data_IF_834785065789
#
_entry.id   IF_834785065789
#
_cell.length_a   1.000
_cell.length_b   1.000
_cell.length_c   1.000
_cell.angle_alpha   90.00
_cell.angle_beta   90.00
_cell.angle_gamma   90.00
#
_symmetry.space_group_name_H-M   'P 1'
#
loop_
_entity.id
_entity.type
_entity.pdbx_description
1 polymer ?
#
# COMPACT_ATOMS: atom_id res chain seq x y z
N UNK A 1 -12.06 -24.82 -12.78
CA UNK A 1 -13.15 -24.66 -12.78
C UNK A 1 -13.66 -23.62 -13.83
N UNK A 2 -12.56 -22.40 -13.65
CA UNK A 2 -13.28 -21.19 -14.44
C UNK A 2 -12.98 -21.36 -15.91
N UNK A 3 -11.39 -22.12 -16.20
CA UNK A 3 -11.23 -22.38 -17.57
C UNK A 3 -11.46 -23.50 -18.45
N UNK A 4 -12.37 -24.74 -17.41
CA UNK A 4 -12.88 -26.00 -17.86
C UNK A 4 -14.22 -25.92 -18.41
N UNK A 5 -15.30 -24.77 -17.62
CA UNK A 5 -16.46 -24.57 -17.64
C UNK A 5 -16.98 -23.27 -17.98
N UNK A 6 -16.67 -22.74 -17.99
CA UNK A 6 -16.70 -20.93 -18.61
C UNK A 6 -16.16 -20.49 -19.52
N UNK A 7 -15.37 -21.83 -20.24
CA UNK A 7 -13.93 -21.64 -21.41
C UNK A 7 -13.27 -20.12 -21.30
N UNK A 8 -12.77 -20.32 -20.39
CA UNK A 8 -12.25 -18.83 -20.02
C UNK A 8 -10.82 -18.77 -20.26
N UNK A 9 -9.48 -18.06 -21.05
CA UNK A 9 -7.89 -18.39 -21.42
C UNK A 9 -7.75 -18.36 -19.89
N UNK A 10 -6.75 -18.74 -19.80
CA UNK A 10 -5.89 -19.07 -18.31
C UNK A 10 -5.68 -17.11 -17.70
N UNK A 11 -5.37 -16.26 -18.88
CA UNK A 11 -5.12 -15.12 -18.34
C UNK A 11 -6.18 -14.31 -17.69
N UNK A 12 -7.49 -14.52 -18.46
CA UNK A 12 -8.86 -14.13 -17.99
C UNK A 12 -9.21 -14.78 -16.73
N UNK A 13 -9.09 -16.23 -16.75
CA UNK A 13 -9.24 -16.76 -15.29
C UNK A 13 -8.45 -15.93 -14.06
N UNK A 14 -7.19 -15.46 -14.35
CA UNK A 14 -6.26 -15.18 -13.09
C UNK A 14 -6.84 -13.73 -13.34
N UNK A 15 -7.27 -12.76 -14.15
CA UNK A 15 -7.31 -11.73 -14.04
C UNK A 15 -8.59 -11.47 -13.15
N UNK A 16 -9.95 -12.41 -13.36
CA UNK A 16 -10.98 -12.66 -12.63
C UNK A 16 -11.46 -13.03 -11.34
N UNK A 17 -10.10 -13.67 -10.96
CA UNK A 17 -9.74 -14.21 -9.45
C UNK A 17 -9.21 -13.10 -8.86
N UNK A 18 -7.95 -12.41 -9.41
CA UNK A 18 -7.44 -11.54 -8.78
C UNK A 18 -8.46 -9.98 -8.65
N UNK A 19 -9.22 -9.99 -9.62
CA UNK A 19 -10.73 -8.91 -9.53
C UNK A 19 -11.30 -8.74 -8.01
N UNK A 20 -11.62 -10.57 -8.29
CA UNK A 20 -12.85 -11.24 -7.10
C UNK A 20 -11.87 -11.00 -5.72
N UNK A 21 -10.91 -10.89 -5.21
CA UNK A 21 -9.72 -10.79 -3.96
C UNK A 21 -9.98 -9.40 -3.60
N UNK A 22 -9.27 -8.51 -4.82
CA UNK A 22 -9.25 -7.08 -4.63
C UNK A 22 -10.77 -6.44 -4.05
N UNK A 23 -11.92 -7.20 -5.00
CA UNK A 23 -13.20 -6.54 -4.64
C UNK A 23 -13.77 -7.14 -2.84
N UNK A 24 -13.43 -8.11 -3.12
CA UNK A 24 -13.11 -9.02 -1.27
C UNK A 24 -12.72 -7.56 -0.12
N UNK A 25 -11.18 -7.33 -0.53
CA UNK A 25 -10.25 -6.71 0.37
C UNK A 25 -11.00 -4.97 0.31
N UNK A 26 -11.33 -4.85 -0.75
CA UNK A 26 -12.10 -3.00 -1.06
C UNK A 26 -13.43 -3.20 -0.11
N UNK A 27 -14.56 -4.03 -0.20
CA UNK A 27 -15.29 -4.18 0.07
C UNK A 27 -16.01 -4.92 2.08
N UNK A 28 -14.44 -5.15 2.15
CA UNK A 28 -14.90 -5.42 3.73
C UNK A 28 -15.14 -4.29 4.58
N UNK A 29 -16.29 -4.84 5.21
CA UNK A 29 -16.54 -3.61 6.40
C UNK A 29 -15.92 -3.06 7.01
N UNK A 30 -14.66 -3.69 7.73
CA UNK A 30 -13.89 -3.14 8.53
C UNK A 30 -12.57 -2.33 7.92
N UNK A 31 -12.56 -2.28 6.19
CA UNK A 31 -11.48 -1.30 5.59
C UNK A 31 -11.90 -0.05 5.26
N UNK A 32 -11.19 0.66 6.56
CA UNK A 32 -11.50 2.31 6.90
C UNK A 32 -10.83 3.02 5.68
N UNK A 33 -10.29 2.50 4.65
CA UNK A 33 -9.23 3.08 3.40
C UNK A 33 -10.97 3.42 2.59
N UNK A 34 -11.90 2.73 2.59
CA UNK A 34 -12.95 2.87 1.76
C UNK A 34 -13.90 4.28 1.36
N UNK A 35 -13.38 4.60 2.96
CA UNK A 35 -14.25 6.02 2.94
C UNK A 35 -13.10 7.24 2.27
N UNK A 36 -11.69 6.74 2.11
CA UNK A 36 -10.90 7.75 1.52
C UNK A 36 -10.75 7.19 0.27
N UNK A 37 -11.67 6.50 -0.82
CA UNK A 37 -11.59 6.17 -2.26
C UNK A 37 -12.35 6.87 -3.00
N UNK A 38 -12.24 7.57 -4.39
CA UNK A 38 -13.37 7.58 -5.02
C UNK A 38 -13.32 6.60 -5.96
N UNK A 39 -15.11 6.24 -6.32
CA UNK A 39 -15.51 4.93 -7.06
C UNK A 39 -14.61 5.38 -8.59
N UNK A 40 -14.86 6.45 -9.28
CA UNK A 40 -13.55 6.80 -10.61
C UNK A 40 -12.88 7.83 -10.89
N UNK A 41 -12.88 9.20 -10.42
CA UNK A 41 -12.23 9.98 -10.33
C UNK A 41 -12.27 10.51 -8.80
N UNK A 42 -10.39 11.61 -8.81
CA UNK A 42 -10.26 11.72 -7.44
C UNK A 42 -11.53 12.70 -7.11
N UNK A 43 -12.02 13.11 -6.18
CA UNK A 43 -12.74 14.01 -5.63
C UNK A 43 -12.13 15.08 -4.98
N UNK A 44 -12.28 16.21 -4.37
CA UNK A 44 -11.76 17.31 -3.47
C UNK A 44 -11.84 16.33 -2.29
N UNK A 45 -13.01 15.75 -1.84
CA UNK A 45 -13.19 14.53 -0.87
C UNK A 45 -12.23 13.50 -0.35
N UNK A 46 -11.59 12.96 -1.63
CA UNK A 46 -11.10 11.62 -1.53
C UNK A 46 -9.50 11.70 -1.96
N UNK A 47 -8.67 11.29 -1.48
CA UNK A 47 -7.18 10.70 -1.52
C UNK A 47 -7.14 10.06 -2.88
N UNK A 48 -7.58 9.57 -2.40
CA UNK A 48 -7.54 7.68 -3.68
C UNK A 48 -8.19 7.43 -4.58
N UNK A 49 -8.52 6.68 -5.63
CA UNK A 49 -9.27 6.37 -6.50
C UNK A 49 -8.96 4.78 -6.73
N UNK A 50 -10.10 3.84 -6.95
CA UNK A 50 -10.16 2.46 -7.02
C UNK A 50 -8.75 1.92 -7.65
N UNK A 51 -8.60 2.86 -8.47
CA UNK A 51 -7.42 2.32 -9.28
C UNK A 51 -5.79 2.82 -9.07
N UNK A 52 -6.10 3.69 -8.23
CA UNK A 52 -4.73 4.15 -7.56
C UNK A 52 -4.52 2.67 -6.56
N UNK A 53 -5.44 2.24 -5.71
CA UNK A 53 -5.22 1.20 -4.60
C UNK A 53 -5.30 0.12 -5.30
N UNK A 54 -5.44 -0.36 -6.94
CA UNK A 54 -5.02 -1.26 -7.09
C UNK A 54 -3.80 -1.39 -7.98
N UNK A 55 -3.26 0.28 -8.22
CA UNK A 55 -1.57 0.06 -8.58
C UNK A 55 -0.53 0.07 -7.58
N UNK A 56 -0.62 -0.03 -6.35
CA UNK A 56 -0.71 0.46 -5.05
C UNK A 56 -0.08 -0.65 -4.25
N UNK A 57 -1.67 -0.22 -3.74
CA UNK A 57 -1.38 -1.64 -2.43
C UNK A 57 -1.87 -2.80 -2.67
N UNK A 58 -2.60 -3.16 -3.87
CA UNK A 58 -2.89 -4.68 -4.25
C UNK A 58 -1.92 -5.31 -5.17
N UNK A 59 -1.22 -4.46 -5.97
CA UNK A 59 0.17 -4.55 -6.81
C UNK A 59 1.58 -4.94 -5.64
N UNK A 60 1.27 -4.58 -4.44
CA UNK A 60 2.86 -4.57 -3.67
C UNK A 60 2.11 -5.78 -2.89
N UNK A 61 1.06 -5.92 -1.73
CA UNK A 61 0.70 -6.53 -0.79
C UNK A 61 -0.19 -7.82 -1.18
N UNK A 62 -0.70 -7.90 -1.97
CA UNK A 62 -1.71 -9.23 -2.60
C UNK A 62 -0.74 -10.07 -3.55
N UNK A 63 -0.53 -11.17 -3.15
CA UNK A 63 0.01 -12.44 -3.95
C UNK A 63 -0.95 -12.77 -5.02
N UNK A 64 -0.39 -12.28 -6.44
CA UNK A 64 -0.59 -12.73 -7.33
C UNK A 64 -0.94 -14.06 -7.30
N UNK A 65 -2.05 -14.67 -7.71
CA UNK A 65 -2.57 -15.74 -8.30
C UNK A 65 -1.97 -16.68 -9.93
N UNK A 66 -1.99 -17.38 -9.68
CA UNK A 66 -2.10 -18.83 -9.01
C UNK A 66 -1.20 -19.18 -7.84
N UNK A 67 -1.50 -19.13 -6.76
CA UNK A 67 -0.52 -20.05 -5.86
C UNK A 67 -0.86 -21.18 -5.70
N UNK A 68 0.51 -22.00 -5.81
CA UNK A 68 0.52 -23.37 -5.84
C UNK A 68 0.13 -24.42 -4.89
N UNK A 69 -0.39 -22.90 -3.96
CA UNK A 69 -1.32 -23.94 -2.04
C UNK A 69 -2.76 -24.77 -3.00
N UNK A 70 -3.17 -25.21 -2.16
CA UNK A 70 -4.70 -25.85 -2.79
C UNK A 70 -5.64 -24.83 -1.60
N UNK A 71 -6.84 -24.77 -2.53
CA UNK A 71 -7.81 -23.76 -2.06
C UNK A 71 -7.93 -24.59 -0.58
N UNK A 72 -8.59 -23.65 0.40
CA UNK A 72 -8.88 -24.47 1.62
C UNK A 72 -7.95 -24.78 2.57
N UNK A 73 -6.50 -25.56 1.84
CA UNK A 73 -5.73 -25.88 2.12
C UNK A 73 -4.77 -25.60 3.86
N UNK A 74 -4.23 -26.29 4.70
CA UNK A 74 -3.39 -25.18 5.78
C UNK A 74 -2.33 -24.40 5.31
N UNK A 75 -2.07 -24.18 3.78
CA UNK A 75 -1.24 -23.67 3.63
C UNK A 75 -1.66 -22.96 2.47
N UNK A 76 -2.98 -22.34 2.40
CA UNK A 76 -4.24 -21.66 1.74
C UNK A 76 -4.20 -20.41 2.77
N UNK A 77 -2.97 -19.29 3.28
CA UNK A 77 -2.82 -18.31 3.28
C UNK A 77 -4.27 -17.14 3.37
N UNK A 78 -4.84 -17.10 2.36
CA UNK A 78 -5.69 -16.09 1.45
C UNK A 78 -6.65 -15.47 2.79
N UNK A 79 -7.14 -16.10 3.58
CA UNK A 79 -7.41 -15.26 4.71
C UNK A 79 -6.75 -14.39 5.27
N UNK A 80 -5.80 -14.74 5.39
CA UNK A 80 -4.46 -14.02 6.24
C UNK A 80 -4.13 -13.31 5.61
N UNK A 81 -3.72 -13.40 3.89
CA UNK A 81 -3.12 -12.20 3.76
C UNK A 81 -4.27 -10.98 3.45
N UNK A 82 -5.57 -11.19 3.21
CA UNK A 82 -6.90 -10.20 3.68
C UNK A 82 -6.96 -9.55 5.11
N UNK A 83 -7.03 -10.17 5.84
CA UNK A 83 -6.63 -9.93 7.63
C UNK A 83 -5.58 -9.12 7.84
N UNK A 84 -4.44 -9.51 6.89
CA UNK A 84 -3.06 -8.51 7.23
C UNK A 84 -3.12 -7.66 6.67
N UNK A 85 -3.44 -7.30 5.39
CA UNK A 85 -3.69 -6.40 4.42
C UNK A 85 -4.83 -5.22 5.06
N UNK A 86 -5.94 -5.43 5.32
CA UNK A 86 -6.88 -4.81 6.06
C UNK A 86 -6.21 -4.01 7.15
N UNK A 87 -5.84 -4.51 8.38
CA UNK A 87 -4.63 -3.81 9.31
C UNK A 87 -3.88 -3.34 8.81
N UNK A 88 -2.78 -3.58 7.93
CA UNK A 88 -2.35 -2.33 7.13
C UNK A 88 -3.04 -1.10 6.61
N UNK A 89 -3.95 -1.50 6.12
CA UNK A 89 -4.64 -0.16 5.35
C UNK A 89 -5.18 0.88 6.86
N UNK A 90 -6.03 0.30 7.26
CA UNK A 90 -6.45 0.66 8.50
C UNK A 90 -5.27 1.85 9.32
N UNK A 91 -4.42 0.55 9.75
CA UNK A 91 -2.98 1.62 10.43
C UNK A 91 -3.16 2.86 9.49
N UNK A 92 -2.56 2.52 8.49
CA UNK A 92 -2.06 3.82 7.37
C UNK A 92 -3.23 4.81 7.25
N UNK A 93 -4.43 4.59 7.59
CA UNK A 93 -5.97 5.64 7.68
C UNK A 93 -5.17 6.06 9.22
N UNK A 94 -4.99 5.64 10.38
CA UNK A 94 -5.11 6.10 11.24
C UNK A 94 -4.00 7.14 11.28
N UNK A 95 -2.76 7.06 10.63
CA UNK A 95 -1.43 7.68 11.04
C UNK A 95 -1.27 8.59 10.11
N UNK A 96 -2.30 8.72 8.98
CA UNK A 96 -2.09 9.57 7.81
C UNK A 96 -2.94 10.23 7.26
N UNK A 97 -4.30 9.72 7.53
CA UNK A 97 -5.73 10.66 7.00
C UNK A 97 -6.63 11.03 7.90
N UNK A 98 -6.75 9.85 9.28
CA UNK A 98 -7.66 10.84 10.29
C UNK A 98 -7.35 11.68 11.06
N UNK A 99 -8.30 12.77 10.83
CA UNK A 99 -7.76 14.06 11.42
C UNK A 99 -6.61 15.59 10.79
N UNK A 100 -6.28 14.39 8.96
CA UNK A 100 -5.38 15.23 8.96
C UNK A 100 -6.07 15.52 7.29
N UNK A 101 -6.69 14.69 6.83
CA UNK A 101 -7.07 14.89 5.17
C UNK A 101 -8.22 15.80 5.93
N UNK A 102 -7.98 17.19 5.39
CA UNK A 102 -9.70 17.87 5.39
C UNK A 102 -9.45 18.91 4.26
N UNK A 103 -10.28 18.49 3.38
CA UNK A 103 -10.12 19.31 2.04
C UNK A 103 -10.54 20.84 2.08
N UNK A 104 -11.30 20.91 3.95
CA UNK A 104 -12.31 22.42 3.60
C UNK A 104 -11.15 23.45 4.48
N UNK A 105 -10.45 22.89 5.24
CA UNK A 105 -9.55 23.73 6.14
C UNK A 105 -8.46 24.09 5.63
N UNK A 106 -7.48 23.03 4.76
CA UNK A 106 -6.25 23.50 4.28
C UNK A 106 -5.73 23.62 4.80
N UNK A 107 -5.20 23.30 5.96
CA UNK A 107 -4.05 23.06 7.08
C UNK A 107 -2.46 22.60 6.54
N UNK A 108 -1.85 22.76 7.33
CA UNK A 108 -0.59 21.76 6.94
C UNK A 108 -0.97 20.51 7.56
N UNK A 109 -1.68 19.68 8.07
CA UNK A 109 -2.16 18.73 7.95
C UNK A 109 -2.63 18.09 7.27
N UNK A 110 -3.74 18.91 6.62
CA UNK A 110 -4.07 18.52 5.39
C UNK A 110 -3.15 18.40 3.88
N UNK A 111 -2.44 19.52 4.11
CA UNK A 111 -1.32 19.21 3.27
C UNK A 111 -0.07 18.18 2.68
N UNK A 112 0.19 17.64 4.55
CA UNK A 112 0.75 16.87 4.48
C UNK A 112 0.81 15.55 3.63
N UNK A 113 -0.89 15.38 4.29
CA UNK A 113 -1.40 14.11 3.67
C UNK A 113 -1.74 14.50 2.28
N UNK A 114 -2.00 15.58 1.40
CA UNK A 114 -1.83 15.79 0.20
C UNK A 114 -0.66 15.24 -0.39
N UNK A 115 0.71 15.37 0.21
CA UNK A 115 1.58 14.47 -0.63
C UNK A 115 2.03 13.30 -0.46
N UNK A 116 1.42 12.65 0.75
CA UNK A 116 1.68 11.50 1.15
C UNK A 116 1.36 10.41 -0.64
N UNK A 117 -0.26 11.17 -0.33
CA UNK A 117 -0.92 10.46 -1.58
C UNK A 117 -0.70 11.09 -2.78
N UNK A 118 -0.22 12.21 -2.95
CA UNK A 118 -0.18 12.55 -4.56
C UNK A 118 0.16 11.34 -5.52
N UNK A 119 -0.23 11.00 -6.22
CA UNK A 119 -0.28 9.99 -7.37
C UNK A 119 1.09 9.08 -7.70
N UNK A 120 2.34 10.18 -7.76
CA UNK A 120 3.95 9.79 -8.03
C UNK A 120 4.33 9.36 -6.57
N UNK A 121 4.23 9.99 -5.34
CA UNK A 121 4.60 9.67 -3.99
C UNK A 121 3.67 8.55 -3.75
N UNK A 122 2.68 8.12 -3.53
CA UNK A 122 1.81 6.92 -3.47
C UNK A 122 3.00 5.55 -4.22
N UNK A 123 2.83 5.78 -5.42
CA UNK A 123 3.59 4.88 -6.40
C UNK A 123 5.10 4.62 -6.17
N UNK A 124 5.64 5.45 -5.44
CA UNK A 124 7.09 5.43 -4.69
C UNK A 124 7.10 4.92 -3.12
N UNK A 125 6.64 5.41 -2.79
CA UNK A 125 6.39 4.86 -1.05
C UNK A 125 5.84 3.20 -0.70
N UNK A 126 4.70 3.25 -1.28
CA UNK A 126 4.06 1.74 -1.11
C UNK A 126 5.21 0.48 -1.84
N UNK A 127 6.06 0.68 -2.87
CA UNK A 127 6.90 -0.92 -2.63
C UNK A 127 8.03 -0.23 -1.64
N UNK A 128 8.50 0.45 -1.25
CA UNK A 128 9.58 0.79 -0.24
C UNK A 128 8.50 0.32 1.44
N UNK A 129 7.34 0.51 1.44
CA UNK A 129 6.96 0.13 2.17
C UNK A 129 6.70 -1.67 2.33
N UNK A 130 6.63 -2.19 1.14
CA UNK A 130 7.20 -3.62 1.65
C UNK A 130 8.36 -3.87 1.39
N UNK A 131 8.84 -3.48 1.20
CA UNK A 131 10.82 -3.84 1.56
C UNK A 131 10.93 -3.51 3.04
N UNK A 132 10.37 -2.80 3.44
CA UNK A 132 10.78 -2.59 5.01
C UNK A 132 9.49 -3.42 5.64
N UNK A 133 8.48 -3.51 5.32
CA UNK A 133 7.69 -4.69 5.74
C UNK A 133 8.57 -6.11 6.03
N UNK A 134 9.22 -6.41 4.60
CA UNK A 134 9.57 -7.48 4.13
C UNK A 134 10.57 -7.97 5.31
N UNK A 135 11.63 -6.73 5.65
CA UNK A 135 12.47 -6.80 6.85
C UNK A 135 11.80 -7.16 8.06
N UNK A 136 10.59 -6.44 8.45
CA UNK A 136 10.42 -7.03 9.67
C UNK A 136 9.85 -8.40 9.78
N UNK A 137 9.78 -9.06 8.62
CA UNK A 137 9.05 -10.72 9.03
C UNK A 137 10.28 -11.23 8.48
N UNK A 138 11.36 -10.64 8.05
CA UNK A 138 12.90 -11.36 7.86
C UNK A 138 12.45 -12.11 7.32
N UNK A 139 12.24 -11.69 6.03
CA UNK A 139 11.76 -12.47 4.56
C UNK A 139 13.39 -12.55 3.46
N UNK A 140 13.81 -12.92 3.41
CA UNK A 140 14.72 -13.39 2.87
C UNK A 140 15.17 -13.54 1.31
N UNK A 141 14.31 -14.52 0.76
CA UNK A 141 14.30 -14.87 -1.14
C UNK A 141 13.02 -14.01 -1.36
N UNK A 142 13.43 -13.65 -2.98
CA UNK A 142 12.36 -12.96 -3.11
C UNK A 142 10.50 -13.60 -3.69
N UNK A 143 10.35 -14.75 -3.66
CA UNK A 143 9.32 -15.26 -3.44
C UNK A 143 8.51 -14.62 -2.63
N UNK A 144 9.28 -15.09 -1.17
CA UNK A 144 8.66 -14.55 -0.41
C UNK A 144 8.42 -13.34 -0.07
N UNK A 145 9.21 -12.32 -0.30
CA UNK A 145 8.72 -10.92 -0.40
C UNK A 145 7.55 -10.49 -1.80
N UNK A 146 7.47 -11.71 -2.21
CA UNK A 146 6.29 -11.06 -3.35
C UNK A 146 4.97 -11.34 -2.56
N UNK A 147 4.80 -12.29 -1.68
CA UNK A 147 4.04 -12.94 -0.85
C UNK A 147 3.83 -12.23 0.19
N UNK A 148 4.43 -10.71 0.36
CA UNK A 148 4.61 -10.57 1.94
C UNK A 148 3.93 -10.84 3.24
N UNK A 149 2.45 -10.45 2.70
CA UNK A 149 1.25 -10.93 3.40
C UNK A 149 0.59 -12.16 2.96
N UNK A 150 0.86 -12.53 2.35
CA UNK A 150 0.04 -14.11 2.67
C UNK A 150 0.64 -15.25 3.36
N UNK A 151 0.45 -14.88 4.61
CA UNK A 151 1.01 -16.08 5.32
C UNK A 151 0.07 -15.51 7.22
N UNK A 152 0.65 -16.16 8.12
CA UNK A 152 0.75 -15.79 9.55
C UNK A 152 1.44 -14.48 9.61
N UNK A 153 1.03 -13.12 10.74
CA UNK A 153 2.03 -12.04 10.97
C UNK A 153 1.30 -12.17 12.75
N UNK A 154 1.83 -12.47 13.40
CA UNK A 154 1.77 -11.83 15.10
C UNK A 154 1.70 -10.78 15.26
N UNK A 155 1.26 -10.06 16.59
CA UNK A 155 1.52 -8.75 17.03
C UNK A 155 2.76 -7.86 17.28
N UNK A 156 3.63 -8.62 17.31
CA UNK A 156 5.00 -8.50 17.07
C UNK A 156 5.71 -7.64 16.20
N UNK A 157 5.11 -8.92 14.82
CA UNK A 157 5.66 -8.03 13.99
C UNK A 157 5.05 -6.76 13.01
N UNK A 158 3.31 -6.99 13.42
CA UNK A 158 2.61 -5.94 13.22
C UNK A 158 3.26 -4.47 14.00
N UNK A 159 3.39 -5.00 15.32
CA UNK A 159 4.23 -3.30 16.08
C UNK A 159 5.47 -3.01 15.23
N UNK A 160 6.08 -3.59 14.39
CA UNK A 160 7.55 -3.40 13.97
C UNK A 160 7.46 -2.70 12.80
N UNK A 161 5.82 -3.16 11.98
CA UNK A 161 5.49 -2.59 10.91
C UNK A 161 4.88 -1.14 10.78
N UNK A 162 4.22 -0.77 12.41
CA UNK A 162 3.39 0.04 12.62
C UNK A 162 4.68 1.45 12.91
N UNK A 163 6.02 0.94 13.69
CA UNK A 163 6.89 1.82 14.09
C UNK A 163 7.43 2.24 12.84
N UNK A 164 7.35 1.64 11.51
CA UNK A 164 8.06 1.84 10.34
C UNK A 164 6.97 2.53 9.35
N UNK A 165 6.00 2.38 9.25
CA UNK A 165 5.21 3.63 9.21
C UNK A 165 4.68 5.12 9.75
N UNK A 166 4.94 5.22 11.10
CA UNK A 166 5.08 5.94 11.65
C UNK A 166 6.03 6.24 11.59
N UNK A 167 7.81 6.42 10.95
CA UNK A 167 8.69 6.56 10.80
C UNK A 167 8.40 7.23 9.64
N UNK A 168 7.90 6.77 8.89
CA UNK A 168 7.59 6.90 7.06
C UNK A 168 6.88 7.99 7.26
N UNK A 169 6.13 7.95 7.86
CA UNK A 169 4.98 9.19 7.44
C UNK A 169 5.34 10.74 8.72
N UNK A 170 6.64 10.57 9.33
CA UNK A 170 7.38 11.24 10.04
C UNK A 170 8.25 12.49 9.46
N UNK A 171 8.58 11.75 8.23
CA UNK A 171 9.72 12.35 7.19
C UNK A 171 9.56 13.56 7.15
N UNK A 172 10.77 14.58 7.20
CA UNK A 172 10.50 16.37 7.32
C UNK A 172 9.84 16.53 5.58
N UNK A 173 10.14 15.67 4.68
CA UNK A 173 9.43 15.64 3.51
C UNK A 173 8.35 16.39 3.20
N UNK A 174 7.21 15.67 3.98
CA UNK A 174 6.00 15.91 3.96
C UNK A 174 5.37 17.05 4.28
N UNK A 175 6.50 17.50 5.27
CA UNK A 175 6.01 18.95 5.90
C UNK A 175 6.88 20.15 5.43
N UNK A 176 7.95 20.49 4.76
CA UNK A 176 8.54 20.68 4.22
C UNK A 176 8.30 22.12 3.62
N UNK A 177 8.56 22.89 3.72
CA UNK A 177 8.07 24.22 3.02
C UNK A 177 8.37 24.70 1.37
N UNK A 178 9.26 23.48 0.78
CA UNK A 178 10.26 23.99 -0.31
C UNK A 178 9.01 23.65 -1.45
N UNK A 179 9.00 24.55 -1.81
CA UNK A 179 7.57 24.67 -3.33
C UNK A 179 8.06 23.38 -4.80
N UNK A 180 9.08 23.02 -4.48
CA UNK A 180 9.87 22.56 -5.60
C UNK A 180 8.95 20.84 -5.17
N UNK A 181 8.86 20.47 -3.82
CA UNK A 181 8.30 19.07 -3.49
C UNK A 181 7.03 18.32 -4.07
N UNK A 182 5.97 19.21 -4.20
CA UNK A 182 4.83 19.20 -4.31
C UNK A 182 5.11 18.70 -5.96
N UNK A 183 5.50 19.59 -6.90
CA UNK A 183 5.92 19.61 -7.97
C UNK A 183 6.56 18.25 -8.64
N UNK A 184 7.74 17.90 -7.96
CA UNK A 184 8.36 16.43 -7.71
C UNK A 184 7.48 15.12 -7.61
N UNK A 185 6.77 14.96 -6.41
CA UNK A 185 5.48 13.98 -5.94
C UNK A 185 4.31 13.77 -6.86
N UNK A 186 4.40 15.07 -7.68
CA UNK A 186 3.25 14.72 -8.81
C UNK A 186 3.52 13.86 -9.92
N UNK A 187 4.43 13.91 -9.97
CA UNK A 187 5.14 13.39 -11.46
C UNK A 187 4.54 11.69 -11.81
N UNK A 188 3.85 11.72 -12.55
CA UNK A 188 3.64 10.25 -13.08
C UNK A 188 4.41 9.40 -13.66
N UNK A 189 5.85 9.55 -12.86
CA UNK A 189 7.13 8.80 -13.01
C UNK A 189 7.55 8.30 -11.36
N UNK A 190 7.04 6.93 -11.21
CA UNK A 190 7.96 6.53 -9.79
C UNK A 190 9.34 6.73 -9.51
N UNK A 191 9.91 6.26 -10.62
CA UNK A 191 11.43 6.59 -10.82
C UNK A 191 11.75 7.62 -10.71
N UNK A 192 11.32 8.72 -11.13
CA UNK A 192 11.50 10.32 -10.55
C UNK A 192 11.60 10.15 -8.88
N UNK A 193 10.13 9.92 -8.83
CA UNK A 193 10.25 9.98 -7.22
C UNK A 193 11.03 9.71 -6.33
N UNK A 194 11.15 8.15 -6.51
CA UNK A 194 12.11 7.79 -5.70
C UNK A 194 13.63 7.81 -5.44
N UNK A 195 13.84 8.85 -6.73
CA UNK A 195 15.27 9.36 -7.01
C UNK A 195 14.78 10.57 -6.29
N UNK A 196 14.13 11.20 -6.13
CA UNK A 196 13.20 12.93 -5.38
C UNK A 196 13.80 12.31 -3.94
N UNK A 197 13.17 11.23 -3.19
CA UNK A 197 12.61 10.87 -1.73
C UNK A 197 14.30 10.37 -1.32
N UNK A 198 15.19 9.44 -2.11
CA UNK A 198 16.47 9.30 -2.04
C UNK A 198 17.29 10.83 -1.72
N UNK A 199 17.20 11.45 -2.54
CA UNK A 199 17.84 12.88 -2.41
C UNK A 199 17.34 13.73 -1.31
N UNK A 200 16.34 13.80 -0.77
CA UNK A 200 15.78 13.87 0.27
C UNK A 200 15.66 13.53 1.90
N UNK A 201 16.62 12.09 1.58
CA UNK A 201 16.91 11.45 3.28
C UNK A 201 16.14 10.32 3.38
N UNK A 202 14.51 9.91 2.16
CA UNK A 202 13.82 9.37 2.62
C UNK A 202 14.23 7.90 1.69
N UNK A 203 14.38 6.79 2.49
CA UNK A 203 14.75 5.66 2.07
C UNK A 203 14.69 4.52 2.85
N UNK A 204 14.47 3.51 2.23
CA UNK A 204 14.08 2.36 3.28
C UNK A 204 15.10 2.11 4.13
N UNK A 205 16.35 2.46 4.08
CA UNK A 205 17.50 2.19 5.05
C UNK A 205 16.92 3.33 6.17
N UNK A 206 17.06 4.17 5.94
CA UNK A 206 16.27 5.66 6.37
C UNK A 206 15.53 5.24 7.27
N UNK A 207 14.05 4.77 7.36
CA UNK A 207 13.07 3.97 7.47
C UNK A 207 13.58 2.98 8.53
N UNK A 208 14.42 1.66 8.42
CA UNK A 208 14.80 0.85 9.23
C UNK A 208 15.83 1.21 10.23
N UNK A 209 16.25 2.91 10.13
CA UNK A 209 16.97 3.02 11.03
C UNK A 209 18.57 2.97 10.88
N UNK A 210 18.94 2.14 9.59
CA UNK A 210 20.56 1.96 8.93
C UNK A 210 21.28 3.25 8.71
N UNK A 211 20.74 3.96 8.37
CA UNK A 211 21.61 5.46 7.88
C UNK A 211 22.91 6.35 9.14
N UNK A 212 23.87 6.06 9.34
CA UNK A 212 24.72 7.03 10.15
C UNK A 212 24.79 8.15 9.92
#
# INVERSE_FOLDING_TARGET
>A
FLVRIKDLTKAEAVKRLRSAIQNDILEYPENRLREYIAEKNKTRKNPLTVSAVQRTFFAEFVASPPIDAELESPEDFRQREKENLIRLLNLIVDISLVNRWNPEARNEAHRTSERIYAAGSLRAWAPMLRVVIAQALNLIDDEERRRVFFREVDEEAFGIIERYLKKLFSHKLWFDSDPEIDNNLRVNNPEHVKEFFRRRGLSPEWILGLEV
#
